data_IF_763775806883
#
_entry.id   IF_763775806883
#
_cell.length_a   1.000
_cell.length_b   1.000
_cell.length_c   1.000
_cell.angle_alpha   90.00
_cell.angle_beta   90.00
_cell.angle_gamma   90.00
#
_symmetry.space_group_name_H-M   'P 1'
#
loop_
_entity.id
_entity.type
_entity.pdbx_description
1 polymer ?
#
# COMPACT_ATOMS: atom_id res chain seq x y z
N UNK A 1 -31.24 -43.37 6.32
CA UNK A 1 -30.09 -41.92 5.36
C UNK A 1 -30.15 -40.96 5.91
N UNK A 2 -31.84 -40.40 6.56
CA UNK A 2 -31.43 -39.39 7.35
C UNK A 2 -30.08 -38.95 8.27
N UNK A 3 -30.27 -39.72 8.67
CA UNK A 3 -28.46 -39.63 9.80
C UNK A 3 -27.67 -39.26 9.29
N UNK A 4 -27.29 -39.61 7.87
CA UNK A 4 -25.81 -38.95 7.14
C UNK A 4 -25.97 -37.85 6.48
N UNK A 5 -27.66 -37.78 6.04
CA UNK A 5 -27.77 -35.64 5.58
C UNK A 5 -27.09 -34.94 7.03
N UNK A 6 -27.63 -35.58 8.40
CA UNK A 6 -27.43 -34.83 9.41
C UNK A 6 -25.89 -34.65 9.65
N UNK A 7 -25.06 -35.64 9.84
CA UNK A 7 -23.73 -35.99 10.15
C UNK A 7 -23.20 -34.67 8.58
N UNK A 8 -23.67 -34.50 7.51
CA UNK A 8 -23.05 -33.73 6.30
C UNK A 8 -23.63 -32.32 6.75
N UNK A 9 -24.70 -31.91 6.95
CA UNK A 9 -24.93 -30.58 7.62
C UNK A 9 -24.33 -29.85 8.62
N UNK A 10 -23.79 -31.00 9.76
CA UNK A 10 -23.04 -30.93 11.16
C UNK A 10 -21.92 -30.31 10.37
N UNK A 11 -20.87 -31.27 9.51
CA UNK A 11 -19.85 -30.60 9.06
C UNK A 11 -19.83 -29.68 8.45
N UNK A 12 -20.90 -29.22 6.99
CA UNK A 12 -20.82 -28.11 6.47
C UNK A 12 -20.95 -27.16 7.40
N UNK A 13 -21.87 -26.68 8.44
CA UNK A 13 -21.97 -25.45 9.54
C UNK A 13 -20.44 -25.50 10.10
N UNK A 14 -20.05 -26.65 10.79
CA UNK A 14 -18.43 -26.22 11.23
C UNK A 14 -17.43 -25.58 10.25
N UNK A 15 -17.47 -25.92 8.99
CA UNK A 15 -16.56 -25.77 7.84
C UNK A 15 -17.30 -24.23 8.04
N UNK A 16 -18.22 -23.73 7.93
CA UNK A 16 -18.70 -22.36 7.40
C UNK A 16 -18.28 -21.60 8.65
N UNK A 17 -18.67 -22.22 9.93
CA UNK A 17 -18.24 -21.49 11.22
C UNK A 17 -16.69 -21.21 11.41
N UNK A 18 -15.53 -22.50 11.06
CA UNK A 18 -14.40 -22.12 11.13
C UNK A 18 -13.81 -21.28 10.24
N UNK A 19 -14.50 -20.99 8.93
CA UNK A 19 -13.95 -20.20 7.98
C UNK A 19 -14.07 -18.82 8.16
N UNK A 20 -15.51 -18.54 8.34
CA UNK A 20 -15.92 -17.29 9.11
C UNK A 20 -15.19 -16.30 10.27
N UNK A 21 -14.65 -17.34 11.03
CA UNK A 21 -13.91 -17.19 12.67
C UNK A 21 -12.81 -17.14 11.93
N UNK A 22 -11.98 -17.86 11.34
CA UNK A 22 -10.86 -17.60 10.16
C UNK A 22 -10.83 -16.08 9.76
N UNK A 23 -11.68 -15.78 9.05
CA UNK A 23 -11.51 -14.10 8.20
C UNK A 23 -12.16 -13.38 8.81
N UNK A 24 -12.88 -13.35 10.21
CA UNK A 24 -13.10 -12.33 10.94
C UNK A 24 -11.43 -12.17 12.01
N UNK A 25 -11.11 -13.06 12.06
CA UNK A 25 -9.69 -12.64 12.47
C UNK A 25 -8.95 -12.18 12.15
N UNK A 26 -8.13 -12.86 11.28
CA UNK A 26 -7.63 -12.01 9.54
C UNK A 26 -7.60 -10.46 9.62
N UNK A 27 -9.17 -10.00 9.49
CA UNK A 27 -9.58 -8.34 9.30
C UNK A 27 -9.75 -7.97 10.81
N UNK A 28 -9.12 -8.24 11.61
CA UNK A 28 -9.06 -7.21 13.18
C UNK A 28 -7.75 -6.50 12.94
N UNK A 29 -8.11 -5.08 13.22
CA UNK A 29 -6.92 -4.46 13.39
C UNK A 29 -6.27 -4.44 14.39
N UNK A 30 -4.74 -4.62 14.84
CA UNK A 30 -3.94 -5.05 15.77
C UNK A 30 -2.62 -3.95 15.65
N UNK A 31 -2.30 -3.84 16.73
CA UNK A 31 -1.02 -3.02 16.66
C UNK A 31 -0.11 -2.91 16.02
N UNK A 32 0.50 -2.09 15.45
CA UNK A 32 2.06 -2.18 14.47
C UNK A 32 2.57 -2.30 15.19
N UNK A 33 3.37 -3.50 15.96
CA UNK A 33 4.65 -3.30 16.26
C UNK A 33 5.65 -3.39 15.51
N UNK A 34 7.04 -2.54 15.61
CA UNK A 34 8.39 -2.48 14.41
C UNK A 34 9.06 -3.65 14.76
N UNK A 35 9.32 -4.28 13.41
CA UNK A 35 9.97 -5.35 13.31
C UNK A 35 11.11 -5.04 12.87
N UNK A 36 12.68 -6.35 13.66
CA UNK A 36 13.32 -5.98 13.19
C UNK A 36 14.21 -7.41 12.92
N UNK A 37 15.43 -7.35 11.88
CA UNK A 37 16.26 -8.56 11.52
C UNK A 37 16.71 -8.93 12.58
N UNK A 38 16.68 -10.36 13.51
CA UNK A 38 17.71 -10.32 14.23
C UNK A 38 18.96 -10.63 13.55
N UNK A 39 20.30 -10.30 14.30
CA UNK A 39 21.25 -10.54 14.08
C UNK A 39 22.03 -12.20 13.96
N UNK A 40 21.95 -12.63 13.29
CA UNK A 40 22.18 -13.92 12.48
C UNK A 40 23.19 -14.39 11.05
N UNK A 41 24.16 -14.62 11.55
CA UNK A 41 25.73 -14.85 11.20
C UNK A 41 25.25 -15.47 9.60
N UNK A 42 24.05 -15.87 9.34
CA UNK A 42 23.68 -16.78 8.28
C UNK A 42 22.85 -16.08 7.12
N UNK A 43 23.31 -15.96 5.81
CA UNK A 43 22.11 -15.58 4.71
C UNK A 43 20.57 -15.60 4.88
N UNK A 44 20.28 -14.50 5.17
CA UNK A 44 18.79 -14.38 5.31
C UNK A 44 17.84 -15.37 4.13
N UNK A 45 17.23 -16.25 4.51
CA UNK A 45 16.29 -16.90 3.46
C UNK A 45 15.19 -16.16 3.80
N UNK A 46 14.48 -15.47 2.54
CA UNK A 46 13.43 -14.75 2.58
C UNK A 46 12.25 -15.66 2.93
N UNK A 47 11.27 -15.16 3.62
CA UNK A 47 10.62 -15.66 4.36
C UNK A 47 9.81 -16.60 5.26
N UNK A 48 11.54 -16.48 5.94
CA UNK A 48 11.47 -17.43 7.67
C UNK A 48 11.11 -16.29 8.62
N UNK A 49 9.85 -16.21 9.18
CA UNK A 49 9.33 -15.43 10.49
C UNK A 49 10.08 -15.31 11.62
N UNK A 50 11.38 -16.53 11.56
CA UNK A 50 11.86 -16.76 12.75
C UNK A 50 13.44 -16.12 12.57
N UNK A 51 13.78 -15.49 11.17
CA UNK A 51 14.54 -14.26 11.51
C UNK A 51 14.13 -12.95 12.13
N UNK A 52 13.25 -12.64 12.89
CA UNK A 52 12.69 -11.39 12.85
C UNK A 52 11.99 -11.54 14.34
N UNK A 53 12.59 -10.53 14.77
CA UNK A 53 12.03 -10.02 16.01
C UNK A 53 11.24 -8.57 16.43
N UNK A 54 10.33 -8.39 17.12
CA UNK A 54 10.02 -7.48 17.42
C UNK A 54 10.58 -6.34 18.04
N UNK A 55 10.73 -4.82 17.93
CA UNK A 55 11.69 -4.49 18.27
C UNK A 55 11.44 -3.71 20.07
N UNK A 56 11.93 -3.44 20.47
CA UNK A 56 12.15 -2.58 21.65
C UNK A 56 12.04 -1.18 21.36
N UNK A 57 11.02 -0.40 22.58
CA UNK A 57 10.85 1.27 22.76
C UNK A 57 12.12 2.12 22.24
N UNK A 58 13.07 1.40 22.87
CA UNK A 58 14.38 2.41 22.33
C UNK A 58 15.10 2.11 20.94
N UNK A 59 14.89 0.93 20.62
CA UNK A 59 15.49 0.48 19.13
C UNK A 59 14.91 1.06 17.89
N UNK A 60 14.09 1.80 18.25
CA UNK A 60 12.80 2.31 17.43
C UNK A 60 12.91 3.60 17.79
N UNK A 61 13.49 5.00 16.04
CA UNK A 61 13.14 6.69 16.65
C UNK A 61 12.35 7.07 16.84
N UNK A 62 11.85 8.40 17.99
CA UNK A 62 11.10 8.31 18.11
C UNK A 62 9.71 9.51 17.44
N UNK A 63 10.33 9.61 16.16
CA UNK A 63 9.67 9.84 15.08
C UNK A 63 8.69 8.88 14.21
N UNK A 64 9.08 7.37 14.72
CA UNK A 64 8.81 6.54 13.65
C UNK A 64 7.58 6.36 13.45
N UNK A 65 6.23 6.25 14.11
CA UNK A 65 4.83 6.43 13.88
C UNK A 65 4.88 7.34 12.56
N UNK A 66 4.91 8.27 13.13
CA UNK A 66 4.98 9.53 11.87
C UNK A 66 5.73 9.37 10.59
N UNK A 67 6.81 8.28 10.31
CA UNK A 67 7.11 7.98 9.12
C UNK A 67 6.34 6.90 8.84
N UNK A 68 6.08 6.41 9.49
CA UNK A 68 5.16 4.53 9.15
C UNK A 68 3.88 5.07 9.00
N UNK A 69 3.50 6.29 9.16
CA UNK A 69 1.99 6.55 8.72
C UNK A 69 2.37 6.93 6.63
N UNK A 70 3.59 7.91 6.84
CA UNK A 70 3.32 8.25 5.27
C UNK A 70 4.13 6.44 4.55
N UNK A 71 4.59 6.19 4.92
CA UNK A 71 5.23 4.55 3.93
C UNK A 71 4.00 4.15 4.13
N UNK A 72 2.63 3.77 5.18
CA UNK A 72 1.52 3.19 4.77
C UNK A 72 1.06 3.93 3.89
N UNK A 73 0.62 5.38 3.80
CA UNK A 73 -0.03 6.15 3.01
C UNK A 73 0.27 5.42 1.66
N UNK A 74 1.60 5.79 1.00
CA UNK A 74 2.61 5.14 -0.15
C UNK A 74 2.33 3.96 -0.41
N UNK A 75 1.97 3.09 0.60
CA UNK A 75 1.84 1.55 -0.05
C UNK A 75 0.39 1.18 0.07
N UNK A 76 -0.55 1.95 0.04
CA UNK A 76 -2.40 2.33 -0.20
C UNK A 76 -2.34 0.54 0.90
N UNK A 77 -1.89 0.81 2.37
CA UNK A 77 -2.27 0.08 3.10
C UNK A 77 -3.03 0.80 4.10
N UNK A 78 -4.36 -0.03 4.45
CA UNK A 78 -5.69 0.61 5.09
C UNK A 78 -5.01 0.51 6.50
N UNK A 79 -4.95 1.70 7.35
CA UNK A 79 -4.55 1.36 8.73
C UNK A 79 -5.62 1.98 9.74
N UNK A 80 -5.80 1.85 11.14
CA UNK A 80 -6.54 2.73 11.79
C UNK A 80 -5.22 3.51 12.71
N UNK A 81 -5.60 4.54 13.39
CA UNK A 81 -5.02 5.67 14.35
C UNK A 81 -5.37 6.26 15.34
N UNK A 82 -5.40 5.66 16.51
CA UNK A 82 -5.52 5.79 18.12
C UNK A 82 -4.72 6.25 18.36
N UNK A 83 -5.13 7.72 19.35
CA UNK A 83 -4.05 8.05 20.00
C UNK A 83 -2.23 7.80 19.42
N UNK A 84 -2.14 8.27 18.32
CA UNK A 84 -0.80 8.77 17.45
C UNK A 84 -0.10 6.96 16.93
N UNK A 85 -0.81 6.05 17.55
CA UNK A 85 -0.73 4.37 17.51
C UNK A 85 -1.41 4.08 16.37
N UNK A 86 -0.45 3.24 15.14
CA UNK A 86 -1.17 2.80 14.05
C UNK A 86 -1.77 1.25 14.61
N UNK A 87 -2.20 1.30 13.92
CA UNK A 87 -3.27 -0.63 13.98
C UNK A 87 -3.72 -0.66 12.64
N UNK A 88 -3.07 -2.09 11.93
CA UNK A 88 -3.14 -3.06 10.32
C UNK A 88 -3.81 -4.05 10.65
N UNK A 89 -4.66 -4.33 9.91
CA UNK A 89 -5.04 -6.06 9.57
C UNK A 89 -4.41 -7.05 10.30
N UNK A 90 -4.84 -7.51 10.86
CA UNK A 90 -3.77 -9.13 11.56
C UNK A 90 -3.53 -9.85 10.43
N UNK A 91 -3.91 -9.59 9.03
CA UNK A 91 -3.28 -10.71 8.57
C UNK A 91 -1.99 -10.24 7.63
N UNK A 92 -1.90 -8.72 7.60
CA UNK A 92 -0.42 -7.84 7.27
C UNK A 92 0.31 -7.98 8.20
N UNK A 93 0.10 -8.46 9.84
CA UNK A 93 0.93 -8.06 11.18
C UNK A 93 1.21 -9.67 10.49
N UNK A 94 0.82 -10.30 10.41
CA UNK A 94 1.92 -11.96 10.31
C UNK A 94 2.60 -11.79 9.75
N UNK A 95 2.97 -11.15 8.38
CA UNK A 95 3.40 -11.13 7.62
C UNK A 95 4.85 -10.43 7.92
N UNK A 96 5.38 -11.04 8.48
CA UNK A 96 7.07 -10.73 9.48
C UNK A 96 8.01 -9.73 8.80
N UNK A 97 7.80 -10.49 7.20
CA UNK A 97 8.81 -9.59 6.06
C UNK A 97 8.47 -8.23 5.53
N UNK A 98 6.80 -8.45 5.82
CA UNK A 98 6.06 -7.27 5.37
C UNK A 98 6.11 -6.13 6.32
N UNK A 99 5.81 -6.46 7.94
CA UNK A 99 6.14 -5.53 8.73
C UNK A 99 7.94 -5.13 8.97
N UNK A 100 8.95 -5.82 8.60
CA UNK A 100 10.12 -5.25 8.71
C UNK A 100 10.14 -4.71 7.48
N UNK A 101 10.14 -4.74 6.17
CA UNK A 101 9.88 -3.87 5.14
C UNK A 101 9.58 -2.36 5.30
N UNK A 102 8.23 -2.38 5.95
CA UNK A 102 7.32 -1.36 6.24
C UNK A 102 8.60 -0.42 7.68
N UNK A 103 8.65 -1.13 8.47
CA UNK A 103 9.43 -0.69 9.42
C UNK A 103 11.27 -0.23 8.72
N UNK A 104 11.64 -0.77 8.68
CA UNK A 104 12.74 -0.29 7.41
C UNK A 104 13.14 1.00 6.79
N UNK A 105 11.94 0.80 6.08
CA UNK A 105 11.06 1.93 4.95
C UNK A 105 10.72 3.54 5.89
N UNK A 106 10.37 2.66 6.90
CA UNK A 106 9.52 4.40 7.80
C UNK A 106 11.20 4.58 9.18
N UNK A 107 12.08 3.60 9.43
CA UNK A 107 13.48 4.01 9.97
C UNK A 107 14.63 4.29 8.73
N UNK A 108 14.31 4.58 7.94
CA UNK A 108 15.64 5.25 6.47
C UNK A 108 15.45 6.43 6.00
N UNK A 109 16.42 7.14 6.40
CA UNK A 109 16.28 8.42 5.99
C UNK A 109 17.12 8.47 4.59
N UNK A 110 17.22 7.40 3.82
CA UNK A 110 17.92 7.37 3.28
C UNK A 110 16.37 7.19 1.95
N UNK A 111 15.76 6.61 2.28
CA UNK A 111 14.05 6.07 1.41
C UNK A 111 13.23 7.11 1.39
N UNK A 112 13.40 7.93 2.27
CA UNK A 112 12.67 9.42 2.14
C UNK A 112 13.80 10.55 1.51
N UNK A 113 14.67 10.61 0.98
CA UNK A 113 15.17 11.43 0.22
C UNK A 113 15.01 10.63 -1.56
N UNK A 114 14.99 9.02 -1.32
CA UNK A 114 15.13 9.19 -2.75
C UNK A 114 13.34 8.86 -3.04
N UNK A 115 12.61 9.08 -2.50
CA UNK A 115 11.21 8.76 -2.53
C UNK A 115 10.78 10.42 -2.80
N UNK A 116 11.70 11.39 -2.21
CA UNK A 116 11.36 12.80 -2.74
C UNK A 116 12.07 13.66 -3.97
N UNK A 117 13.07 13.14 -4.23
CA UNK A 117 13.62 13.18 -5.46
C UNK A 117 12.79 12.41 -6.66
N UNK A 118 12.16 11.30 -6.48
CA UNK A 118 11.21 10.47 -7.42
C UNK A 118 9.94 11.23 -7.72
N UNK A 119 9.49 12.09 -6.65
CA UNK A 119 8.52 13.10 -6.56
C UNK A 119 8.48 14.15 -7.20
N UNK A 120 9.46 15.15 -7.29
CA UNK A 120 9.67 16.15 -7.74
C UNK A 120 10.19 15.83 -9.33
N UNK A 121 10.67 14.87 -9.55
CA UNK A 121 11.14 14.05 -10.89
C UNK A 121 9.56 14.17 -11.77
N UNK A 122 8.93 13.52 -11.26
CA UNK A 122 7.31 12.86 -11.25
C UNK A 122 6.59 14.04 -11.91
N UNK A 123 6.68 14.90 -10.57
CA UNK A 123 6.26 16.54 -11.16
C UNK A 123 6.82 17.30 -12.25
N UNK A 124 7.70 17.33 -12.41
CA UNK A 124 8.49 17.42 -13.67
C UNK A 124 7.41 17.19 -14.99
N UNK A 125 7.93 15.82 -14.90
CA UNK A 125 7.59 15.12 -15.95
C UNK A 125 5.75 15.13 -16.39
N UNK A 126 5.16 15.00 -15.37
CA UNK A 126 3.50 15.35 -15.77
C UNK A 126 3.18 16.87 -16.26
N UNK A 127 4.01 17.89 -15.65
CA UNK A 127 3.46 19.45 -15.79
C UNK A 127 4.38 19.07 -17.82
N UNK A 128 5.42 18.96 -17.84
CA UNK A 128 6.11 18.57 -19.54
C UNK A 128 5.05 18.00 -20.24
N UNK A 129 3.99 16.61 -19.94
CA UNK A 129 2.97 16.18 -20.58
C UNK A 129 2.00 16.95 -20.53
N UNK A 130 1.46 17.39 -19.70
CA UNK A 130 0.05 18.40 -19.64
C UNK A 130 0.05 19.65 -20.83
N UNK A 131 2.02 20.41 -20.64
CA UNK A 131 1.87 21.43 -21.25
C UNK A 131 2.10 20.69 -22.82
N UNK A 132 2.46 19.78 -22.85
CA UNK A 132 2.71 18.54 -24.49
C UNK A 132 1.69 19.01 -25.12
N UNK A 133 0.09 18.17 -24.38
CA UNK A 133 -1.01 18.18 -24.36
C UNK A 133 -1.85 19.50 -24.57
N UNK A 134 -1.65 20.24 -23.79
CA UNK A 134 -2.23 21.79 -24.05
C UNK A 134 -2.21 22.08 -25.63
N UNK A 135 -0.70 21.91 -25.98
CA UNK A 135 0.19 22.82 -27.32
C UNK A 135 -0.66 21.98 -28.32
N UNK A 136 -0.91 20.39 -28.51
CA UNK A 136 -1.48 19.63 -29.01
C UNK A 136 -3.39 19.89 -29.77
N UNK A 137 -3.86 20.30 -28.70
CA UNK A 137 -5.33 20.68 -28.33
C UNK A 137 -5.39 21.83 -28.99
N UNK A 138 -4.47 22.98 -28.64
CA UNK A 138 -4.47 24.05 -29.05
C UNK A 138 -4.22 24.16 -30.83
N UNK A 139 -3.33 23.52 -30.84
CA UNK A 139 -3.13 23.55 -32.43
C UNK A 139 -4.32 23.08 -33.32
N UNK A 140 -5.17 21.85 -33.10
CA UNK A 140 -6.00 21.11 -33.63
C UNK A 140 -7.51 22.00 -33.09
N UNK A 141 -7.49 22.72 -32.48
CA UNK A 141 -8.37 24.13 -32.26
C UNK A 141 -7.88 25.27 -32.99
N UNK A 142 -6.78 25.86 -33.69
CA UNK A 142 -6.90 26.38 -34.70
C UNK A 142 -6.68 26.23 -35.99
N UNK A 143 -7.11 24.95 -36.10
CA UNK A 143 -7.00 24.03 -37.95
C UNK A 143 -8.69 23.50 -37.81
N UNK A 144 -8.93 23.41 -36.92
CA UNK A 144 -10.61 23.51 -36.97
C UNK A 144 -11.21 24.88 -36.94
N UNK A 145 -10.73 25.57 -36.56
CA UNK A 145 -11.43 27.46 -36.73
C UNK A 145 -10.95 27.72 -37.98
N UNK A 146 -9.61 27.67 -38.47
CA UNK A 146 -9.63 28.03 -40.35
C UNK A 146 -10.33 26.80 -41.17
N UNK A 147 -10.55 25.55 -40.71
CA UNK A 147 -11.20 24.86 -41.83
C UNK A 147 -12.36 25.52 -42.02
N UNK A 148 -13.21 25.55 -40.68
CA UNK A 148 -14.77 26.31 -40.60
C UNK A 148 -15.07 27.35 -41.68
N UNK A 149 -13.58 28.56 -41.32
CA UNK A 149 -14.01 29.86 -42.22
C UNK A 149 -13.55 29.52 -43.16
N UNK A 150 -13.08 28.56 -44.22
CA UNK A 150 -12.99 28.30 -45.42
C UNK A 150 -13.82 27.83 -45.38
N UNK A 151 -14.73 26.66 -45.39
CA UNK A 151 -15.93 26.30 -45.57
C UNK A 151 -17.20 26.96 -45.54
N UNK A 152 -17.12 28.46 -44.76
CA UNK A 152 -18.11 29.46 -44.68
C UNK A 152 -17.98 29.99 -45.89
N UNK A 153 -16.77 30.62 -46.44
CA UNK A 153 -16.12 31.45 -47.19
C UNK A 153 -16.41 30.78 -48.56
N UNK A 154 -16.66 29.64 -48.41
CA UNK A 154 -16.68 28.70 -50.44
C UNK A 154 -18.40 28.43 -50.50
N UNK A 155 -18.65 28.85 -49.40
CA UNK A 155 -20.69 28.37 -49.91
C UNK A 155 -21.49 29.57 -50.07
N UNK A 156 -20.39 30.75 -50.21
CA UNK A 156 -20.83 31.99 -51.25
C UNK A 156 -20.88 31.81 -52.41
#
# INVERSE_FOLDING_TARGET
>A
MKKKIYIGMIVLILLLASYSGYYYSQNRYVEFRPVIAKEYDRQIIFFDNDLYKFAEPNEVPPNYYKHLKWVLDRCHVDYLEENGIIYVQNKRFNDMNLMWNYTTRATSSEFFKLEREMDSTNLIYEKEYVDSQKKIMESSLIEIKEDSIKRATFSK
#
